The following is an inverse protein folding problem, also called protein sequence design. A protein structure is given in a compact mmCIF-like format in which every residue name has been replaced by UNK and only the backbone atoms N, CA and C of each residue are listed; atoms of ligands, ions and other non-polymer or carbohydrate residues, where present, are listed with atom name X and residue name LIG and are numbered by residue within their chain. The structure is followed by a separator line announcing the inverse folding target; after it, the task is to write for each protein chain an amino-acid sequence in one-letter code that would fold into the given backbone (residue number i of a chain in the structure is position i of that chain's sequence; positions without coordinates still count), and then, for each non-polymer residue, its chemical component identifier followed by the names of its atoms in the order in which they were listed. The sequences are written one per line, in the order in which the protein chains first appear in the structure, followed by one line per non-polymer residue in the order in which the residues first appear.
data_IF_133019978835
#
_entry.id   IF_133019978835
#
_cell.length_a   1.000
_cell.length_b   1.000
_cell.length_c   1.000
_cell.angle_alpha   90.00
_cell.angle_beta   90.00
_cell.angle_gamma   90.00
#
_symmetry.space_group_name_H-M   'P 1'
#
loop_
_entity.id
_entity.type
_entity.pdbx_description
1 polymer ?
#
# COMPACT_ATOMS: atom_id res chain seq x y z
N UNK A 1 -4.99 -20.35 9.03
CA UNK A 1 -5.07 -18.76 9.62
C UNK A 1 -5.32 -18.51 10.71
N UNK A 2 -4.58 -17.88 11.41
CA UNK A 2 -4.84 -17.23 13.32
C UNK A 2 -5.61 -15.85 12.73
N UNK A 3 -6.79 -15.94 13.38
CA UNK A 3 -7.87 -14.89 13.53
C UNK A 3 -7.06 -13.91 14.35
N UNK A 4 -7.16 -12.49 13.60
CA UNK A 4 -6.15 -11.44 14.40
C UNK A 4 -7.26 -10.54 15.38
N UNK A 5 -7.29 -10.51 16.31
CA UNK A 5 -7.84 -9.56 17.33
C UNK A 5 -7.80 -8.36 16.85
N UNK A 6 -8.57 -7.39 16.88
CA UNK A 6 -8.50 -5.91 16.82
C UNK A 6 -9.34 -5.01 17.54
N UNK A 7 -8.87 -4.28 18.69
CA UNK A 7 -10.11 -2.67 19.03
C UNK A 7 -10.06 -1.90 17.84
N UNK A 8 -11.84 -1.62 17.99
CA UNK A 8 -11.59 -0.80 16.71
C UNK A 8 -12.43 0.22 17.58
N UNK A 9 -12.43 1.49 17.19
CA UNK A 9 -12.98 2.86 18.01
C UNK A 9 -13.91 3.41 17.20
N UNK A 10 -15.78 3.51 17.19
CA UNK A 10 -16.24 4.33 16.23
C UNK A 10 -16.02 6.30 16.00
N UNK A 11 -16.03 6.23 14.88
CA UNK A 11 -15.54 7.81 14.17
C UNK A 11 -16.44 8.32 14.60
N UNK A 12 -16.51 9.34 15.07
CA UNK A 12 -17.71 10.83 15.47
C UNK A 12 -17.42 12.15 14.06
N UNK A 13 -16.23 11.98 13.90
CA UNK A 13 -15.59 13.11 12.83
C UNK A 13 -15.62 12.44 11.34
N UNK A 14 -15.85 13.07 10.75
CA UNK A 14 -15.88 12.93 9.00
C UNK A 14 -15.19 13.77 8.03
N UNK A 15 -14.74 13.44 7.30
CA UNK A 15 -13.76 14.47 5.90
C UNK A 15 -12.32 14.45 6.64
N UNK A 16 -11.86 15.18 5.33
CA UNK A 16 -10.51 15.02 5.96
C UNK A 16 -9.73 15.81 7.11
N UNK A 17 -10.51 16.79 7.84
CA UNK A 17 -9.92 17.25 9.11
C UNK A 17 -10.27 16.08 10.13
N UNK A 18 -11.03 15.32 9.96
CA UNK A 18 -11.32 14.05 11.06
C UNK A 18 -10.33 13.05 11.07
N UNK A 19 -10.01 12.82 9.63
CA UNK A 19 -9.14 11.67 9.16
C UNK A 19 -7.72 11.96 9.29
N UNK A 20 -7.24 13.58 9.62
CA UNK A 20 -5.60 13.69 9.59
C UNK A 20 -5.83 13.80 11.26
N UNK A 21 -6.38 13.82 11.98
CA UNK A 21 -7.01 14.30 13.45
C UNK A 21 -6.53 12.81 14.21
N UNK A 22 -7.29 11.99 13.58
CA UNK A 22 -7.20 10.49 13.43
C UNK A 22 -5.77 10.13 13.38
N UNK A 23 -5.40 10.16 12.23
CA UNK A 23 -3.49 9.75 12.16
C UNK A 23 -3.05 10.22 12.85
N UNK A 24 -2.75 11.42 13.43
CA UNK A 24 -2.12 12.15 14.24
C UNK A 24 -2.43 11.31 15.69
N UNK A 25 -3.77 10.81 15.75
CA UNK A 25 -3.23 10.15 17.40
C UNK A 25 -3.06 8.81 17.16
N UNK A 26 -2.34 8.54 15.87
CA UNK A 26 -1.71 7.12 15.87
C UNK A 26 -2.99 5.88 15.56
N UNK A 27 -4.17 6.75 14.81
CA UNK A 27 -5.12 5.50 14.52
C UNK A 27 -5.34 6.00 12.93
N UNK A 28 -5.03 4.56 12.34
CA UNK A 28 -5.96 4.48 10.65
C UNK A 28 -7.54 4.54 10.41
N UNK A 29 -7.84 5.45 10.08
CA UNK A 29 -9.22 5.27 9.35
C UNK A 29 -9.45 4.43 8.37
N UNK A 30 -10.93 3.47 9.09
CA UNK A 30 -11.27 2.27 8.01
C UNK A 30 -12.90 2.35 7.60
N UNK A 31 -13.14 1.57 7.01
CA UNK A 31 -14.52 1.50 6.72
C UNK A 31 -14.72 0.53 6.67
N UNK A 32 -15.67 0.09 7.13
CA UNK A 32 -16.64 -1.41 7.20
C UNK A 32 -18.13 -1.43 6.44
N UNK A 33 -17.45 -2.39 5.59
CA UNK A 33 -19.19 -2.21 4.80
C UNK A 33 -18.97 -3.72 4.13
N UNK A 34 -20.52 -4.46 3.96
CA UNK A 34 -20.83 -5.74 3.31
C UNK A 34 -21.88 -6.16 3.39
N UNK A 35 -22.41 -7.18 3.08
CA UNK A 35 -23.92 -7.12 2.91
C UNK A 35 -25.25 -6.65 3.28
N UNK A 36 -24.87 -5.96 2.69
CA UNK A 36 -26.14 -4.44 2.33
C UNK A 36 -26.40 -4.10 3.56
N UNK A 37 -25.24 -4.36 4.64
CA UNK A 37 -25.43 -3.61 5.88
C UNK A 37 -25.09 -1.72 5.80
N UNK A 38 -25.25 -1.19 6.47
CA UNK A 38 -25.05 0.75 6.25
C UNK A 38 -23.30 0.82 6.82
N UNK A 39 -22.84 1.24 5.83
CA UNK A 39 -21.12 1.30 6.01
C UNK A 39 -20.87 1.80 7.47
N UNK A 40 -20.03 1.44 7.81
CA UNK A 40 -19.56 1.87 9.67
C UNK A 40 -18.47 2.56 9.73
N UNK A 41 -17.74 3.41 9.71
CA UNK A 41 -16.71 4.47 9.73
C UNK A 41 -16.08 3.87 11.12
N UNK A 42 -14.82 3.42 11.43
CA UNK A 42 -13.90 3.15 11.96
C UNK A 42 -12.80 3.37 12.40
N UNK A 43 -11.98 3.55 13.88
CA UNK A 43 -10.27 3.93 13.81
C UNK A 43 -10.09 2.54 14.37
N UNK A 44 -9.24 1.70 13.74
CA UNK A 44 -7.88 1.15 14.24
C UNK A 44 -6.41 1.41 14.48
N UNK A 45 -5.98 0.95 16.16
CA UNK A 45 -5.16 0.75 16.34
C UNK A 45 -3.54 0.89 14.90
N UNK A 46 -3.23 1.86 14.51
CA UNK A 46 -2.03 1.66 13.46
C UNK A 46 -0.90 0.71 13.52
N UNK A 47 0.00 0.79 15.07
CA UNK A 47 0.69 -0.25 15.74
C UNK A 47 0.22 -1.79 15.20
N UNK A 48 -1.03 -2.40 15.55
CA UNK A 48 -1.29 -3.49 15.61
C UNK A 48 -2.10 -3.94 14.53
N UNK A 49 -2.79 -2.88 13.57
CA UNK A 49 -2.93 -2.97 12.27
C UNK A 49 -1.40 -3.45 11.46
N UNK A 50 -0.21 -2.69 11.48
CA UNK A 50 0.87 -2.80 10.74
C UNK A 50 1.76 -3.95 11.26
N UNK A 51 1.08 -4.46 12.32
CA UNK A 51 2.02 -5.95 13.09
C UNK A 51 0.88 -7.04 12.32
N UNK A 52 -0.30 -6.85 11.97
CA UNK A 52 -0.74 -7.71 11.66
C UNK A 52 -1.12 -7.99 10.03
N UNK A 53 -0.91 -7.11 9.47
CA UNK A 53 -0.63 -6.82 8.27
C UNK A 53 1.03 -7.99 7.53
N UNK A 54 1.84 -7.20 8.69
CA UNK A 54 3.34 -7.71 8.10
C UNK A 54 3.26 -9.20 8.73
N UNK A 55 2.55 -9.51 9.32
CA UNK A 55 2.27 -11.17 9.64
C UNK A 55 1.63 -12.00 8.74
N UNK A 56 0.73 -11.81 8.40
CA UNK A 56 -0.34 -12.61 7.78
C UNK A 56 -1.13 -11.46 6.34
N UNK A 57 0.02 -11.15 5.68
CA UNK A 57 -0.32 -10.16 4.37
C UNK A 57 -1.68 -9.03 4.08
N UNK A 58 -1.43 -9.18 3.08
CA UNK A 58 -2.38 -8.16 2.32
C UNK A 58 -4.19 -8.70 3.09
N UNK A 59 -4.38 -9.99 2.91
CA UNK A 59 -5.04 -10.97 2.90
C UNK A 59 -5.85 -11.27 4.44
N UNK A 60 -5.71 -11.06 5.20
CA UNK A 60 -5.45 -11.42 6.34
C UNK A 60 -6.88 -11.19 7.09
N UNK A 61 -7.78 -12.15 7.95
CA UNK A 61 -8.54 -12.72 8.32
C UNK A 61 -8.37 -11.31 10.02
N UNK A 62 -9.61 -10.59 9.97
CA UNK A 62 -9.59 -9.74 11.34
C UNK A 62 -11.03 -9.42 12.28
N UNK A 63 -10.59 -9.82 13.17
CA UNK A 63 -11.96 -10.15 14.10
C UNK A 63 -11.89 -8.79 14.77
N UNK A 64 -12.93 -8.17 14.80
CA UNK A 64 -12.78 -6.52 15.19
C UNK A 64 -14.02 -6.35 16.21
N UNK A 65 -13.22 -5.89 17.26
CA UNK A 65 -14.21 -5.57 18.46
C UNK A 65 -14.36 -3.98 18.46
N UNK A 66 -15.52 -3.50 18.09
CA UNK A 66 -16.05 -2.17 18.37
C UNK A 66 -16.36 -1.60 19.30
N UNK A 67 -15.46 -0.79 20.09
CA UNK A 67 -16.25 -0.20 21.47
C UNK A 67 -17.30 -0.05 21.83
N UNK A 68 -18.53 -0.54 20.71
CA UNK A 68 -20.18 -0.28 20.92
C UNK A 68 -20.61 -2.09 21.42
N UNK A 69 -19.51 -2.80 21.49
CA UNK A 69 -20.35 -4.24 22.03
C UNK A 69 -20.05 -4.68 20.89
N UNK A 70 -20.23 -4.83 19.59
CA UNK A 70 -20.33 -5.85 18.33
C UNK A 70 -18.55 -5.96 17.81
N UNK A 71 -19.03 -7.67 17.69
CA UNK A 71 -17.83 -8.15 17.30
C UNK A 71 -18.15 -8.29 15.97
N UNK A 72 -17.07 -8.24 14.85
CA UNK A 72 -17.65 -8.56 13.78
C UNK A 72 -16.18 -9.42 12.79
N UNK A 73 -16.43 -9.72 11.91
CA UNK A 73 -15.28 -10.53 11.26
C UNK A 73 -14.84 -9.66 9.84
N UNK A 74 -13.79 -9.19 9.31
CA UNK A 74 -13.66 -8.91 8.29
C UNK A 74 -12.53 -8.84 7.43
N UNK A 75 -12.25 -8.68 6.09
CA UNK A 75 -11.34 -8.76 4.97
C UNK A 75 -10.78 -7.52 4.64
N UNK A 76 -9.73 -7.01 4.32
CA UNK A 76 -9.00 -5.95 3.81
C UNK A 76 -9.11 -6.02 2.38
N UNK A 77 -9.97 -4.95 1.42
CA UNK A 77 -10.15 -5.12 0.36
C UNK A 77 -9.01 -4.44 0.07
N UNK A 78 -8.93 -3.16 0.45
CA UNK A 78 -7.93 -2.36 -0.25
C UNK A 78 -7.31 -2.00 0.64
N UNK A 79 -6.13 -1.37 0.96
CA UNK A 79 -5.12 -0.93 1.79
C UNK A 79 -4.14 0.39 0.45
N UNK A 80 -4.74 1.51 1.27
CA UNK A 80 -3.88 2.88 1.22
C UNK A 80 -2.83 3.29 1.94
N UNK A 81 -1.68 3.27 0.96
CA UNK A 81 -0.21 3.71 1.88
C UNK A 81 0.48 4.46 1.45
N UNK A 82 0.72 5.62 2.35
CA UNK A 82 1.80 6.69 1.70
C UNK A 82 2.71 6.34 1.42
N UNK A 83 3.05 6.89 0.12
CA UNK A 83 4.54 6.37 -0.81
C UNK A 83 5.73 6.44 0.15
N UNK A 84 5.72 7.88 0.60
CA UNK A 84 6.63 8.66 1.33
C UNK A 84 7.22 8.21 2.68
N UNK A 85 5.79 8.27 3.53
CA UNK A 85 6.08 8.06 4.91
C UNK A 85 5.82 6.23 5.10
N UNK A 86 5.40 5.58 4.68
CA UNK A 86 5.05 4.48 4.94
C UNK A 86 3.51 4.01 5.22
N UNK A 87 3.37 4.80 5.62
CA UNK A 87 2.21 4.68 6.40
C UNK A 87 0.70 4.53 6.03
N UNK A 88 -0.03 3.61 7.15
CA UNK A 88 -1.15 3.50 6.52
C UNK A 88 -2.28 4.63 6.22
N UNK A 89 -2.86 5.21 5.22
CA UNK A 89 -3.62 5.74 5.17
C UNK A 89 -5.36 6.11 5.61
N UNK A 90 -5.60 4.58 4.90
CA UNK A 90 -6.74 4.58 4.71
C UNK A 90 -7.57 2.99 4.48
N UNK A 91 -7.96 2.34 5.22
CA UNK A 91 -8.22 0.65 4.55
C UNK A 91 -9.81 0.41 4.57
N UNK A 92 -9.78 -0.07 3.84
CA UNK A 92 -11.17 -0.58 3.33
C UNK A 92 -11.70 -2.15 3.81
N UNK A 93 -12.34 -2.04 4.64
CA UNK A 93 -12.53 -3.90 5.10
C UNK A 93 -14.11 -4.21 4.51
N UNK A 94 -14.46 -5.78 3.94
CA UNK A 94 -15.18 -6.19 3.68
C UNK A 94 -15.83 -7.16 5.06
N UNK A 95 -17.24 -6.67 5.10
CA UNK A 95 -17.49 -8.04 5.89
C UNK A 95 -17.38 -9.05 5.70
N UNK A 96 -17.64 -10.64 6.15
CA UNK A 96 -17.47 -11.91 5.82
C UNK A 96 -18.15 -12.33 6.99
N UNK A 97 -18.53 -13.38 6.43
CA UNK A 97 -19.06 -14.89 7.33
C UNK A 97 -18.25 -15.91 7.20
N UNK A 98 -18.61 -16.82 7.95
CA UNK A 98 -17.42 -17.81 7.85
C UNK A 98 -18.56 -19.09 6.88
N UNK A 99 -17.71 -19.63 6.08
CA UNK A 99 -18.18 -20.15 4.98
C UNK A 99 -18.71 -19.65 3.66
N UNK A 100 -18.41 -17.95 3.62
CA UNK A 100 -18.64 -17.46 2.58
C UNK A 100 -17.78 -17.58 1.09
N UNK A 101 -17.84 -17.39 0.32
CA UNK A 101 -16.71 -17.10 -0.90
C UNK A 101 -17.02 -15.73 -0.62
N UNK A 102 -15.55 -15.47 -1.39
CA UNK A 102 -14.58 -13.99 -1.44
C UNK A 102 -13.82 -14.01 -2.66
N UNK A 103 -14.10 -13.27 -3.38
CA UNK A 103 -12.88 -12.90 -4.45
C UNK A 103 -12.23 -11.52 -3.90
N UNK A 104 -11.06 -12.28 -3.77
CA UNK A 104 -9.19 -11.64 -3.00
C UNK A 104 -8.44 -11.36 -4.45
N UNK A 105 -7.34 -10.42 -4.12
CA UNK A 105 -6.36 -10.74 -5.01
C UNK A 105 -4.98 -11.55 -4.22
N UNK A 106 -4.70 -12.31 -4.79
CA UNK A 106 -3.42 -13.25 -3.77
C UNK A 106 -2.22 -13.01 -4.68
N UNK A 107 -1.33 -12.21 -3.76
CA UNK A 107 0.43 -12.40 -4.12
C UNK A 107 0.75 -13.63 -4.96
N UNK A 108 1.41 -13.64 -6.44
CA UNK A 108 2.26 -14.54 -6.83
C UNK A 108 3.84 -14.47 -6.11
N UNK A 109 4.49 -15.92 -5.51
CA UNK A 109 5.62 -15.75 -5.20
C UNK A 109 6.68 -16.96 -6.19
N UNK A 110 7.63 -16.61 -7.13
CA UNK A 110 8.05 -17.55 -7.82
C UNK A 110 9.02 -18.27 -7.13
N UNK A 111 9.16 -19.94 -7.09
CA UNK A 111 10.29 -20.64 -5.93
C UNK A 111 10.79 -21.18 -7.27
N UNK A 112 12.36 -21.68 -6.46
CA UNK A 112 13.50 -21.99 -8.14
C UNK A 112 14.18 -21.32 -8.52
N UNK A 113 15.03 -21.78 -9.16
CA UNK A 113 16.08 -20.89 -10.12
C UNK A 113 15.96 -21.26 -11.49
N UNK A 114 15.83 -19.71 -12.00
CA UNK A 114 15.72 -20.27 -13.73
C UNK A 114 17.40 -20.50 -14.14
N UNK A 115 16.87 -20.86 -15.59
CA UNK A 115 18.04 -21.29 -16.55
C UNK A 115 19.60 -20.56 -16.18
N UNK A 116 20.80 -20.51 -16.31
CA UNK A 116 21.94 -19.15 -16.63
C UNK A 116 21.84 -18.65 -17.81
N UNK A 117 21.80 -17.11 -17.86
CA UNK A 117 21.38 -16.01 -18.72
C UNK A 117 20.00 -15.46 -19.04
N UNK A 118 19.35 -16.03 -17.73
CA UNK A 118 17.36 -15.43 -18.15
C UNK A 118 17.57 -14.31 -17.06
N UNK A 119 16.56 -13.87 -17.55
CA UNK A 119 15.82 -12.43 -16.41
C UNK A 119 14.24 -12.58 -16.49
N UNK A 120 13.67 -13.00 -15.55
CA UNK A 120 12.83 -13.17 -14.86
C UNK A 120 11.85 -11.55 -14.90
N UNK A 121 11.08 -11.42 -15.49
CA UNK A 121 9.96 -10.42 -15.62
C UNK A 121 8.46 -10.71 -15.19
N UNK A 122 8.52 -10.19 -13.96
CA UNK A 122 6.66 -10.60 -13.43
C UNK A 122 5.80 -9.22 -14.47
N UNK A 123 4.77 -10.02 -14.81
CA UNK A 123 4.14 -8.70 -15.67
C UNK A 123 3.01 -8.34 -14.78
N UNK A 124 2.60 -9.92 -13.52
CA UNK A 124 1.10 -9.69 -13.03
C UNK A 124 1.58 -10.47 -11.37
N UNK A 125 1.91 -9.33 -10.23
CA UNK A 125 2.30 -10.02 -9.28
C UNK A 125 1.29 -10.66 -8.24
N UNK A 126 -0.16 -10.36 -8.71
CA UNK A 126 -1.30 -10.86 -8.11
C UNK A 126 -2.28 -11.32 -8.79
N UNK A 127 -2.79 -12.20 -8.62
CA UNK A 127 -4.43 -13.37 -9.24
C UNK A 127 -5.33 -13.05 -8.47
N UNK A 128 -6.18 -13.34 -9.34
CA UNK A 128 -7.37 -12.92 -8.54
C UNK A 128 -8.26 -14.60 -8.68
N UNK A 129 -8.22 -14.80 -7.30
CA UNK A 129 -8.85 -15.99 -7.15
C UNK A 129 -10.04 -16.14 -6.02
N UNK A 130 -10.96 -16.68 -6.11
CA UNK A 130 -12.49 -16.90 -4.98
C UNK A 130 -11.85 -18.16 -4.29
N UNK A 131 -12.07 -17.47 -3.36
CA UNK A 131 -12.08 -18.98 -1.72
C UNK A 131 -12.82 -18.55 -0.53
N UNK A 132 -12.43 -19.93 0.37
CA UNK A 132 -13.85 -19.47 1.45
C UNK A 132 -13.26 -18.65 2.63
N UNK A 133 -13.68 -17.45 2.92
CA UNK A 133 -12.95 -16.67 3.62
C UNK A 133 -12.04 -16.70 4.78
N UNK A 134 -12.13 -17.91 4.94
CA UNK A 134 -11.43 -18.91 6.19
C UNK A 134 -10.17 -19.09 5.69
N UNK A 135 -9.91 -19.76 4.33
CA UNK A 135 -9.32 -20.47 3.97
C UNK A 135 -8.22 -19.78 2.63
N UNK A 136 -8.52 -18.23 2.47
CA UNK A 136 -7.83 -17.72 1.57
C UNK A 136 -6.15 -17.99 1.68
N UNK A 137 -5.24 -17.99 0.70
CA UNK A 137 -3.69 -18.51 1.07
C UNK A 137 -3.19 -16.94 1.19
N UNK A 138 -2.20 -16.72 1.50
CA UNK A 138 -1.20 -15.70 1.48
C UNK A 138 -0.30 -15.08 0.46
N UNK A 139 -0.08 -16.47 -0.11
CA UNK A 139 0.79 -16.31 -1.38
C UNK A 139 0.15 -17.69 -2.21
N UNK A 140 0.37 -17.18 -3.09
CA UNK A 140 0.37 -18.96 -4.23
C UNK A 140 1.66 -18.74 -5.09
N UNK A 141 2.54 -19.70 -4.60
CA UNK A 141 3.67 -20.78 -5.30
C UNK A 141 3.63 -20.59 -6.95
N UNK A 142 4.29 -20.45 -7.44
CA UNK A 142 4.33 -20.83 -8.90
C UNK A 142 6.17 -21.09 -8.96
N UNK A 143 6.56 -22.45 -9.62
CA UNK A 143 7.64 -23.17 -9.63
C UNK A 143 8.36 -22.41 -11.07
N UNK A 144 9.34 -22.13 -11.21
CA UNK A 144 10.32 -21.66 -11.77
C UNK A 144 11.55 -22.66 -12.58
N UNK A 145 11.83 -23.89 -11.70
CA UNK A 145 13.15 -24.55 -11.86
C UNK A 145 13.43 -24.53 -13.03
N UNK A 146 14.27 -24.20 -13.59
CA UNK A 146 14.62 -24.48 -14.86
C UNK A 146 14.72 -24.61 -16.48
N UNK A 147 13.53 -23.19 -16.48
CA UNK A 147 13.09 -22.41 -16.87
C UNK A 147 13.62 -21.58 -18.17
N UNK A 148 13.75 -21.87 -18.93
CA UNK A 148 14.53 -21.60 -20.47
C UNK A 148 14.51 -20.19 -21.15
N UNK A 149 15.03 -19.62 -21.28
CA UNK A 149 14.99 -18.36 -22.22
C UNK A 149 13.77 -18.21 -23.24
N UNK A 150 12.10 -17.40 -22.68
CA UNK A 150 11.39 -17.96 -24.00
C UNK A 150 9.96 -18.56 -23.01
N UNK A 151 9.70 -18.88 -22.05
CA UNK A 151 9.37 -19.19 -21.20
C UNK A 151 8.42 -18.10 -20.79
N UNK A 152 6.84 -18.87 -20.58
CA UNK A 152 6.00 -17.77 -20.33
C UNK A 152 4.99 -18.96 -18.79
N UNK A 153 4.78 -18.23 -17.90
CA UNK A 153 4.12 -18.66 -16.54
C UNK A 153 2.92 -17.99 -16.89
N UNK A 154 2.00 -18.94 -16.41
CA UNK A 154 0.52 -18.39 -17.03
C UNK A 154 0.10 -18.84 -15.69
N UNK A 155 -1.38 -17.71 -14.85
CA UNK A 155 -2.31 -18.02 -13.93
C UNK A 155 -2.57 -19.28 -14.07
N UNK A 156 -2.68 -20.49 -14.88
CA UNK A 156 -3.13 -22.33 -14.86
C UNK A 156 -1.91 -22.82 -14.47
N UNK A 157 -0.96 -22.67 -14.60
CA UNK A 157 0.58 -22.80 -14.15
C UNK A 157 1.13 -22.91 -12.86
N UNK A 158 0.15 -21.99 -12.02
CA UNK A 158 -0.18 -21.51 -10.16
C UNK A 158 -0.30 -22.86 -9.90
N UNK A 159 0.48 -22.93 -8.30
CA UNK A 159 -0.15 -24.18 -7.35
C UNK A 159 -1.48 -23.69 -6.50
N UNK A 160 -2.61 -24.22 -7.42
CA UNK A 160 -3.96 -23.80 -6.47
C UNK A 160 -4.16 -24.54 -5.18
N UNK A 161 -4.30 -24.06 -3.68
CA UNK A 161 -4.47 -25.12 -2.79
C UNK A 161 -5.78 -25.13 -2.81
N UNK A 162 -6.36 -26.56 -1.66
CA UNK A 162 -7.83 -27.10 -1.91
C UNK A 162 -8.80 -26.03 -1.75
N UNK A 163 -9.80 -26.15 -1.82
CA UNK A 163 -10.81 -24.93 -2.42
C UNK A 163 -10.43 -23.99 -2.85
N UNK A 164 -9.62 -23.35 -3.42
CA UNK A 164 -9.16 -21.85 -4.14
C UNK A 164 -9.24 -21.91 -5.60
N UNK A 165 -10.62 -20.89 -6.08
CA UNK A 165 -11.12 -21.39 -7.66
C UNK A 165 -10.56 -20.36 -8.38
N UNK A 166 -9.75 -20.20 -9.39
CA UNK A 166 -9.03 -18.88 -10.35
C UNK A 166 -10.47 -18.51 -11.07
N UNK A 167 -10.33 -17.01 -10.70
CA UNK A 167 -11.27 -16.52 -11.44
C UNK A 167 -10.40 -15.45 -12.24
N UNK A 168 -9.19 -15.42 -12.14
CA UNK A 168 -8.56 -14.29 -13.62
C UNK A 168 -8.67 -15.51 -14.89
N UNK A 169 -8.11 -14.86 -15.65
CA UNK A 169 -8.19 -15.75 -17.12
C UNK A 169 -7.15 -16.07 -16.64
N UNK A 170 -7.42 -17.68 -17.49
CA UNK A 170 -6.55 -18.83 -17.27
C UNK A 170 -4.84 -18.60 -18.40
N UNK A 171 -5.16 -17.81 -19.49
CA UNK A 171 -4.10 -17.14 -19.84
C UNK A 171 -3.16 -16.12 -19.98
N UNK A 172 -3.35 -15.70 -18.63
CA UNK A 172 -2.69 -14.39 -18.21
C UNK A 172 -1.68 -14.59 -18.00
N UNK A 173 -0.16 -13.80 -18.66
CA UNK A 173 0.87 -14.03 -17.58
C UNK A 173 0.89 -13.78 -16.81
N UNK A 174 1.55 -14.48 -15.81
CA UNK A 174 2.31 -14.03 -14.07
C UNK A 174 3.40 -13.63 -14.25
N UNK A 175 4.55 -14.20 -14.81
CA UNK A 175 6.03 -14.42 -15.24
C UNK A 175 6.48 -14.60 -16.24
N UNK A 176 7.24 -14.16 -17.17
CA UNK A 176 8.13 -14.09 -18.32
C UNK A 176 9.66 -14.45 -17.90
N UNK A 177 10.01 -15.78 -18.48
CA UNK A 177 11.09 -16.08 -18.61
C UNK A 177 12.37 -15.25 -19.68
N UNK A 178 12.55 -13.94 -19.80
CA UNK A 178 13.17 -13.68 -21.46
C UNK A 178 14.70 -14.03 -21.48
N UNK A 179 15.78 -13.75 -22.20
CA UNK A 179 17.07 -13.67 -22.30
C UNK A 179 17.58 -12.52 -21.17
N UNK A 180 18.67 -13.13 -20.40
CA UNK A 180 19.43 -12.24 -19.99
C UNK A 180 20.18 -11.02 -21.25
N UNK A 181 19.93 -9.75 -21.43
CA UNK A 181 20.66 -8.77 -21.81
C UNK A 181 21.77 -8.83 -22.25
N UNK A 182 22.50 -8.95 -23.14
CA UNK A 182 24.38 -9.02 -23.39
C UNK A 182 24.63 -7.71 -22.69
N UNK A 183 26.11 -7.61 -22.43
CA UNK A 183 26.95 -6.43 -22.29
C UNK A 183 26.96 -5.10 -23.48
N UNK A 184 26.86 -5.58 -24.42
CA UNK A 184 26.75 -5.02 -25.82
C UNK A 184 25.19 -4.40 -26.04
N UNK A 185 23.98 -5.19 -25.57
CA UNK A 185 22.84 -4.95 -25.77
C UNK A 185 22.84 -3.15 -24.49
N UNK A 186 22.79 -3.94 -23.31
CA UNK A 186 23.32 -2.90 -22.46
C UNK A 186 24.07 -1.60 -22.62
N UNK A 187 25.04 -1.63 -22.91
CA UNK A 187 25.84 -0.71 -23.38
C UNK A 187 25.01 0.42 -24.83
N UNK A 188 24.26 -0.41 -25.84
CA UNK A 188 23.29 0.30 -26.84
C UNK A 188 22.50 0.56 -26.42
N UNK A 189 21.76 0.95 -24.71
CA UNK A 189 20.70 1.40 -24.01
C UNK A 189 20.83 2.37 -23.27
N UNK A 190 21.86 2.56 -22.45
CA UNK A 190 22.58 3.44 -22.56
C UNK A 190 22.38 4.96 -23.06
N UNK A 191 21.62 5.85 -22.72
CA UNK A 191 21.78 7.24 -22.87
C UNK A 191 23.55 7.42 -22.67
N UNK A 192 24.42 7.79 -23.86
CA UNK A 192 25.53 8.56 -23.84
C UNK A 192 25.34 9.80 -23.09
N UNK A 193 25.42 9.75 -21.55
CA UNK A 193 26.25 10.91 -21.06
C UNK A 193 27.44 11.73 -21.20
N UNK A 194 27.11 12.05 -22.45
CA UNK A 194 28.36 12.59 -22.76
C UNK A 194 28.72 13.59 -21.51
N UNK A 195 30.08 13.25 -20.94
CA UNK A 195 30.43 14.26 -19.42
C UNK A 195 30.73 15.01 -21.04
N UNK A 196 29.91 16.13 -21.37
CA UNK A 196 30.79 17.84 -21.81
C UNK A 196 31.69 18.52 -20.59
N UNK A 197 32.34 18.09 -20.45
CA UNK A 197 33.14 19.08 -19.83
C UNK A 197 33.44 20.39 -21.00
N UNK A 198 32.54 21.46 -20.72
CA UNK A 198 32.57 22.89 -20.67
C UNK A 198 32.42 23.77 -19.52
N UNK A 199 34.08 24.02 -19.82
CA UNK A 199 34.17 25.47 -19.03
C UNK A 199 33.27 26.44 -18.91
N UNK A 200 32.73 26.79 -17.92
CA UNK A 200 32.21 28.22 -17.99
C UNK A 200 32.49 28.69 -16.88
N UNK A 201 33.54 29.75 -16.27
CA UNK A 201 34.80 30.43 -15.36
C UNK A 201 33.14 31.83 -15.85
N UNK A 202 32.48 32.09 -14.83
CA UNK A 202 32.39 33.56 -14.73
C UNK A 202 31.99 34.21 -13.13
N UNK A 203 33.45 34.73 -12.76
CA UNK A 203 33.43 35.62 -11.57
C UNK A 203 32.81 35.22 -10.43
N UNK A 204 33.48 34.94 -9.52
CA UNK A 204 33.16 35.11 -7.83
C UNK A 204 33.45 37.31 -7.37
N UNK A 205 32.53 37.48 -7.48
CA UNK A 205 32.83 38.60 -6.70
C UNK A 205 32.60 39.11 -5.40
N UNK A 206 34.17 38.82 -4.29
CA UNK A 206 34.46 38.84 -3.07
C UNK A 206 33.69 40.37 -2.65
N UNK A 207 32.58 40.32 -1.64
CA UNK A 207 33.14 41.30 -0.40
C UNK A 207 32.31 41.01 0.94
N UNK A 208 32.49 40.91 1.95
CA UNK A 208 32.30 40.83 3.30
C UNK A 208 32.20 42.44 3.97
N UNK A 209 31.62 41.84 5.25
CA UNK A 209 31.62 42.73 6.41
C UNK A 209 30.38 44.05 6.41
N UNK A 210 29.66 44.57 7.36
CA UNK A 210 29.61 43.90 8.88
C UNK A 210 29.10 45.64 9.31
N UNK A 211 27.82 45.01 10.62
CA UNK A 211 27.29 46.37 11.21
C UNK A 211 26.78 47.40 10.28
N UNK A 212 25.60 48.15 11.14
CA UNK A 212 24.86 47.96 12.39
C UNK A 212 23.58 49.44 12.41
N UNK A 213 22.83 48.50 13.83
CA UNK A 213 21.48 49.72 13.87
C UNK A 213 20.79 50.60 13.40
N UNK A 214 19.51 50.22 13.72
CA UNK A 214 18.55 51.60 13.73
C UNK A 214 16.76 50.68 13.72
N UNK A 215 16.69 50.42 14.94
CA UNK A 215 15.24 50.40 15.43
C UNK A 215 14.31 51.88 15.44
N UNK A 216 13.16 52.16 15.59
CA UNK A 216 12.31 51.29 16.12
C UNK A 216 11.26 52.07 14.91
N UNK A 217 9.40 51.06 14.71
CA UNK A 217 8.52 51.36 14.73
C UNK A 217 7.54 50.64 15.54
N UNK A 218 7.29 50.58 16.33
CA UNK A 218 5.86 50.24 17.14
C UNK A 218 4.37 50.47 16.45
N UNK A 219 3.34 50.09 16.39
CA UNK A 219 1.78 50.54 15.58
C UNK A 219 1.28 49.78 15.80
N UNK A 220 0.45 49.37 17.02
CA UNK A 220 -0.25 48.94 17.72
C UNK A 220 -1.70 48.73 16.58
N UNK A 221 -2.59 47.86 17.24
CA UNK A 221 -4.35 48.49 17.55
C UNK A 221 -4.60 47.62 18.58
N UNK A 222 -5.48 48.21 19.84
CA UNK A 222 -5.84 48.03 20.67
C UNK A 222 -7.65 48.15 20.45
N UNK A 223 -8.34 47.38 21.08
CA UNK A 223 -9.58 47.38 20.17
C UNK A 223 -10.35 48.07 21.16
N UNK A 224 -11.75 48.89 20.60
CA UNK A 224 -12.56 49.35 21.76
C UNK A 224 -14.17 49.48 21.14
N UNK A 225 -15.43 48.96 21.24
CA UNK A 225 -16.62 48.74 21.23
C UNK A 225 -17.11 48.96 22.52
N UNK A 226 -18.17 49.64 22.98
CA UNK A 226 -19.19 49.74 22.68
C UNK A 226 -20.40 50.75 22.38
N UNK A 227 -21.82 50.60 21.68
CA UNK A 227 -23.05 50.83 21.89
C UNK A 227 -23.85 52.14 22.66
N UNK A 228 -24.35 52.91 21.85
CA UNK A 228 -25.89 53.23 21.96
C UNK A 228 -26.58 53.87 20.77
N UNK A 229 -27.71 53.63 20.26
CA UNK A 229 -29.15 53.75 20.51
C UNK A 229 -29.35 55.34 20.50
N UNK A 230 -30.07 55.86 19.46
CA UNK A 230 -31.08 56.34 19.78
C UNK A 230 -31.22 56.84 18.00
#
# INVERSE_FOLDING_TARGET
MSEVKISAEPRTEFGKGGARRTRRAGKVPAVLYGHGEKPKHIALPAREFAAAIRKGGANQLFAIEVSDGTQVLALPKAIQRDPIKDTFEHVDLLLVRRGEKVTVEVPVQLTGEAAKDTLIVHDHDTLSVTADATKVPDHLEASIEGAEAGTQITAADVELPAGVELVADAEMPVASVTAAPTAEQLEATLPEVEVAEEEAEAEVGEETAEGEEGTPAEGEPAAEEPKTEA
#
